data_IF_867119314998
#
_entry.id   IF_867119314998
#
_cell.length_a   1.000
_cell.length_b   1.000
_cell.length_c   1.000
_cell.angle_alpha   90.00
_cell.angle_beta   90.00
_cell.angle_gamma   90.00
#
_symmetry.space_group_name_H-M   'P 1'
#
loop_
_entity.id
_entity.type
_entity.pdbx_description
1 polymer ?
#
# COMPACT_ATOMS: atom_id res chain seq x y z
N UNK A 1 -12.05 7.05 -19.60
CA UNK A 1 -11.31 7.69 -18.80
C UNK A 1 -12.93 8.43 -18.31
N UNK A 2 -13.42 8.15 -16.90
CA UNK A 2 -14.51 8.39 -16.03
C UNK A 2 -14.10 9.36 -14.88
N UNK A 3 -14.21 10.64 -14.97
CA UNK A 3 -13.89 11.55 -14.51
C UNK A 3 -15.12 11.89 -12.80
N UNK A 4 -15.13 12.11 -11.93
CA UNK A 4 -16.21 12.39 -11.26
C UNK A 4 -15.49 13.17 -10.29
N UNK A 5 -15.67 14.65 -10.58
CA UNK A 5 -15.09 16.53 -9.43
C UNK A 5 -13.37 16.05 -9.52
N UNK A 6 -12.76 15.44 -8.18
CA UNK A 6 -11.49 15.53 -8.13
C UNK A 6 -10.88 14.47 -8.22
N UNK A 7 -11.86 13.39 -8.76
CA UNK A 7 -11.04 11.49 -9.02
C UNK A 7 -11.34 11.42 -10.66
N UNK A 8 -9.95 10.61 -11.14
CA UNK A 8 -9.85 10.19 -12.23
C UNK A 8 -9.48 8.71 -12.07
N UNK A 9 -10.55 7.98 -13.35
CA UNK A 9 -9.89 6.86 -13.07
C UNK A 9 -9.02 6.71 -14.17
N UNK A 10 -7.81 6.29 -14.02
CA UNK A 10 -6.56 5.67 -14.76
C UNK A 10 -6.79 4.57 -15.03
N UNK A 11 -6.06 4.09 -16.31
CA UNK A 11 -5.54 2.44 -16.74
C UNK A 11 -4.46 2.57 -15.60
N UNK A 12 -4.24 1.05 -15.31
CA UNK A 12 -3.16 0.70 -13.94
C UNK A 12 -1.83 -0.01 -15.50
N UNK A 13 -1.40 1.12 -15.98
CA UNK A 13 0.09 1.06 -16.58
C UNK A 13 1.30 1.73 -15.86
N UNK A 14 0.91 1.79 -15.06
CA UNK A 14 2.44 2.74 -14.31
C UNK A 14 2.52 1.92 -12.52
N UNK A 15 3.59 1.96 -12.45
CA UNK A 15 3.90 1.18 -11.09
C UNK A 15 5.16 2.22 -10.11
N UNK A 16 4.34 2.51 -9.39
CA UNK A 16 5.31 3.49 -8.16
C UNK A 16 5.63 2.83 -7.24
N UNK A 17 7.47 3.39 -6.73
CA UNK A 17 7.74 3.20 -4.84
C UNK A 17 7.24 3.48 -3.80
N UNK A 18 6.65 3.56 -3.17
CA UNK A 18 5.70 3.59 -1.57
C UNK A 18 6.56 3.40 -0.70
N UNK A 19 6.97 4.32 -0.11
CA UNK A 19 7.40 4.52 1.48
C UNK A 19 5.70 4.91 2.38
N UNK A 20 6.39 3.75 3.12
CA UNK A 20 5.12 4.24 4.31
C UNK A 20 5.23 4.12 5.71
N UNK A 21 4.97 4.49 6.51
CA UNK A 21 4.91 4.17 8.28
C UNK A 21 4.36 3.61 8.69
N UNK A 22 3.14 3.12 8.00
CA UNK A 22 2.35 2.10 8.79
C UNK A 22 1.50 1.36 8.19
N UNK A 23 1.07 0.32 8.10
CA UNK A 23 -0.16 0.21 8.05
C UNK A 23 -1.44 -0.50 8.61
N UNK A 24 -2.43 0.17 8.21
CA UNK A 24 -3.72 -0.06 9.55
C UNK A 24 -5.01 -0.67 8.73
N UNK A 25 -5.70 -1.48 9.89
CA UNK A 25 -6.80 -1.86 9.36
C UNK A 25 -7.96 -0.76 8.67
N UNK A 26 -8.31 -1.15 7.73
CA UNK A 26 -9.50 -0.42 6.75
C UNK A 26 -10.69 -0.75 6.52
N UNK A 27 -12.21 -0.23 7.20
CA UNK A 27 -13.02 -0.93 6.50
C UNK A 27 -13.21 0.16 5.29
N UNK A 28 -12.95 0.97 4.70
CA UNK A 28 -13.00 1.56 3.54
C UNK A 28 -12.52 0.89 2.00
N UNK A 29 -12.02 0.36 2.26
CA UNK A 29 -10.79 -0.60 1.10
C UNK A 29 -11.32 -2.10 0.76
N UNK A 30 -11.34 -2.75 -0.53
CA UNK A 30 -12.01 -3.73 -0.31
C UNK A 30 -10.65 -4.60 0.08
N UNK A 31 -9.45 -4.38 0.22
CA UNK A 31 -8.29 -4.57 0.03
C UNK A 31 -8.57 -5.38 2.18
N UNK A 32 -9.00 -4.67 2.84
CA UNK A 32 -9.18 -4.29 4.45
C UNK A 32 -8.60 -3.37 4.96
N UNK A 33 -7.11 -3.08 4.54
CA UNK A 33 -5.73 -2.46 4.31
C UNK A 33 -5.64 -0.83 3.77
N UNK A 34 -5.27 -0.10 5.06
CA UNK A 34 -4.79 1.41 4.49
C UNK A 34 -3.48 1.68 4.65
N UNK A 35 -2.56 2.24 3.84
CA UNK A 35 -0.97 2.86 4.39
C UNK A 35 -1.11 4.27 4.76
N UNK A 36 -0.70 4.43 5.78
CA UNK A 36 -0.72 5.70 6.22
C UNK A 36 0.93 6.59 5.97
N UNK A 37 0.57 7.93 5.61
CA UNK A 37 1.56 8.79 5.17
C UNK A 37 2.66 8.22 4.08
N UNK A 38 1.59 7.44 3.37
CA UNK A 38 2.39 7.01 2.11
C UNK A 38 3.26 8.22 1.09
N UNK A 39 3.97 8.00 0.57
CA UNK A 39 4.83 9.13 0.06
C UNK A 39 5.53 8.67 -1.09
N UNK A 40 5.07 8.69 -2.59
CA UNK A 40 5.63 8.28 -4.04
C UNK A 40 7.13 8.49 -3.76
N UNK A 41 8.23 7.66 -3.51
CA UNK A 41 9.70 7.90 -3.71
C UNK A 41 10.42 7.94 -5.26
N UNK A 42 9.74 6.86 -5.80
CA UNK A 42 10.39 6.80 -7.65
C UNK A 42 8.99 6.22 -8.12
N UNK A 43 9.02 6.13 -9.61
CA UNK A 43 8.39 5.89 -10.90
C UNK A 43 9.49 4.20 -11.04
N UNK A 44 8.74 3.31 -11.19
CA UNK A 44 9.29 1.84 -11.16
C UNK A 44 9.71 1.52 -12.92
N UNK A 45 9.99 2.35 -13.74
CA UNK A 45 10.08 2.27 -15.29
C UNK A 45 10.79 0.48 -15.53
N UNK A 46 11.25 0.13 -14.51
CA UNK A 46 12.02 -1.23 -14.68
C UNK A 46 10.10 -2.19 -14.37
N UNK A 47 9.46 -1.97 -14.14
CA UNK A 47 8.76 -2.94 -13.74
C UNK A 47 7.32 -2.66 -14.24
N UNK A 48 6.77 -3.69 -15.06
CA UNK A 48 5.27 -3.77 -15.24
C UNK A 48 4.37 -4.15 -14.24
N UNK A 49 2.72 -3.36 -14.52
CA UNK A 49 1.93 -3.59 -13.50
C UNK A 49 1.72 -4.92 -12.60
N UNK A 50 1.81 -6.31 -13.19
CA UNK A 50 1.99 -7.60 -12.86
C UNK A 50 3.26 -7.78 -11.57
N UNK A 51 4.34 -7.10 -11.74
CA UNK A 51 5.28 -7.00 -10.75
C UNK A 51 4.88 -6.05 -9.85
N UNK A 52 4.01 -5.47 -9.45
CA UNK A 52 3.55 -4.88 -8.52
C UNK A 52 3.40 -5.52 -7.08
N UNK A 53 3.40 -5.09 -5.92
CA UNK A 53 3.53 -5.95 -4.74
C UNK A 53 2.18 -6.36 -4.88
N UNK A 54 1.27 -7.04 -4.15
CA UNK A 54 0.42 -8.27 -3.92
C UNK A 54 -0.29 -7.82 -2.60
N UNK A 55 -1.83 -7.70 -2.60
CA UNK A 55 -2.41 -7.68 -1.45
C UNK A 55 -1.46 -8.66 -0.07
N UNK A 56 -1.23 -9.96 -1.04
CA UNK A 56 -0.80 -10.80 0.24
C UNK A 56 0.71 -10.12 0.88
N UNK A 57 1.46 -9.72 -0.02
CA UNK A 57 2.56 -9.15 0.48
C UNK A 57 2.18 -7.86 1.59
N UNK A 58 0.97 -7.03 0.86
CA UNK A 58 1.41 -6.06 2.23
C UNK A 58 0.49 -6.46 3.69
N UNK A 59 -0.09 -8.02 3.33
CA UNK A 59 -0.84 -8.66 4.75
C UNK A 59 0.90 -8.85 5.40
N UNK A 60 1.36 -9.48 4.86
CA UNK A 60 2.79 -10.13 5.40
C UNK A 60 3.10 -9.02 5.92
N UNK A 61 3.38 -7.55 5.39
CA UNK A 61 4.17 -6.29 5.77
C UNK A 61 3.13 -5.92 7.36
N UNK A 62 2.28 -5.95 7.28
CA UNK A 62 1.04 -5.41 8.63
C UNK A 62 1.41 -6.73 9.47
N UNK A 63 1.03 -8.10 9.32
CA UNK A 63 1.38 -8.71 10.35
C UNK A 63 2.90 -8.40 11.16
N UNK A 64 4.22 -8.72 10.02
CA UNK A 64 5.52 -8.45 10.58
C UNK A 64 5.46 -7.11 12.11
N UNK A 65 4.46 -5.93 11.41
CA UNK A 65 4.44 -4.71 12.10
C UNK A 65 3.69 -4.97 13.61
N UNK A 66 2.62 -5.73 13.89
CA UNK A 66 1.68 -6.02 14.44
C UNK A 66 2.70 -7.15 15.80
N UNK A 67 3.46 -7.72 15.11
CA UNK A 67 4.53 -8.81 16.03
C UNK A 67 5.46 -8.05 16.64
N UNK A 68 6.12 -7.15 15.85
CA UNK A 68 6.89 -5.80 16.34
C UNK A 68 6.50 -5.19 17.40
N UNK A 69 5.24 -4.55 17.12
CA UNK A 69 4.58 -3.75 18.34
C UNK A 69 4.35 -4.71 19.28
N UNK A 70 4.02 -5.96 19.20
CA UNK A 70 3.61 -6.92 20.58
C UNK A 70 5.22 -7.15 21.51
N UNK A 71 6.30 -7.19 20.03
CA UNK A 71 7.39 -7.96 21.12
C UNK A 71 8.11 -6.19 22.02
N UNK A 72 8.06 -5.21 21.60
CA UNK A 72 8.61 -3.72 21.86
C UNK A 72 7.64 -3.49 22.80
N UNK A 73 6.13 -3.65 23.42
CA UNK A 73 5.30 -3.84 24.71
C UNK A 73 5.11 -5.03 25.89
N UNK A 74 6.21 -5.81 25.41
CA UNK A 74 6.13 -6.77 26.26
C UNK A 74 7.67 -6.75 27.26
N UNK A 75 8.24 -5.63 26.91
CA UNK A 75 9.78 -5.09 27.82
C UNK A 75 8.98 -3.81 28.49
#
# INVERSE_FOLDING_TARGET
IEESGKFIRVRPEIVVEGALNEIQRSPKYESGLALRFARIVKIREDKVPEEADTIDRVRELYEGQVKHLETAYRK
#
